data_IF_434099504815
#
_entry.id   IF_434099504815
#
_cell.length_a   1.000
_cell.length_b   1.000
_cell.length_c   1.000
_cell.angle_alpha   90.00
_cell.angle_beta   90.00
_cell.angle_gamma   90.00
#
_symmetry.space_group_name_H-M   'P 1'
#
loop_
_entity.id
_entity.type
_entity.pdbx_description
1 polymer ?
#
# COMPACT_ATOMS: atom_id res chain seq x y z
N UNK A 1 -22.41 12.99 18.80
CA UNK A 1 -21.36 13.00 19.15
C UNK A 1 -20.50 14.50 18.70
N UNK A 2 -20.13 15.21 19.50
CA UNK A 2 -19.73 16.74 19.15
C UNK A 2 -18.36 16.53 18.25
N UNK A 3 -17.93 16.81 16.88
CA UNK A 3 -16.79 17.61 16.66
C UNK A 3 -15.34 17.62 18.02
N UNK A 4 -14.14 17.43 17.84
CA UNK A 4 -13.07 18.09 18.72
C UNK A 4 -13.70 19.51 18.63
N UNK A 5 -13.78 19.95 17.20
CA UNK A 5 -13.93 21.22 17.60
C UNK A 5 -14.92 22.35 18.00
N UNK A 6 -15.85 21.39 18.04
CA UNK A 6 -16.89 21.72 19.06
C UNK A 6 -16.94 21.90 20.46
N UNK A 7 -16.16 21.00 20.60
CA UNK A 7 -15.93 21.17 22.26
C UNK A 7 -14.73 21.66 22.77
N UNK A 8 -13.97 22.74 21.36
CA UNK A 8 -12.76 23.08 22.21
C UNK A 8 -13.20 24.20 22.88
N UNK A 9 -12.37 24.92 23.89
CA UNK A 9 -12.48 26.22 24.61
C UNK A 9 -11.24 27.08 24.54
N UNK A 10 -11.37 28.30 23.82
CA UNK A 10 -10.47 29.62 23.69
C UNK A 10 -9.48 29.45 25.24
N UNK A 11 -8.32 29.42 24.55
CA UNK A 11 -7.14 29.40 25.81
C UNK A 11 -6.87 28.03 26.37
N UNK A 12 -7.88 27.16 26.25
CA UNK A 12 -7.57 25.69 27.35
C UNK A 12 -6.06 25.08 26.34
N UNK A 13 -5.69 24.04 27.56
CA UNK A 13 -4.48 23.42 27.53
C UNK A 13 -4.20 21.99 28.04
N UNK A 14 -3.88 21.40 27.04
CA UNK A 14 -3.54 19.73 27.24
C UNK A 14 -2.57 20.10 27.98
N UNK A 15 -1.81 18.64 28.17
CA UNK A 15 -0.50 18.07 28.24
C UNK A 15 0.48 18.95 27.21
N UNK A 16 1.38 19.14 27.74
CA UNK A 16 2.62 19.44 26.88
C UNK A 16 3.90 19.03 26.93
N UNK A 17 4.34 18.85 25.86
CA UNK A 17 6.09 18.40 25.70
C UNK A 17 6.71 19.07 27.27
N UNK A 18 7.86 18.38 27.75
CA UNK A 18 8.68 18.54 28.65
C UNK A 18 9.26 20.16 28.06
N UNK A 19 9.40 20.72 29.17
CA UNK A 19 9.97 22.23 29.00
C UNK A 19 11.54 21.91 29.01
N UNK A 20 12.20 22.60 27.82
CA UNK A 20 13.64 21.92 28.12
C UNK A 20 13.93 23.85 27.80
N UNK A 21 14.80 24.55 28.89
CA UNK A 21 15.35 26.03 29.57
C UNK A 21 16.47 25.87 28.08
N UNK A 22 15.69 25.91 26.52
CA UNK A 22 16.04 26.63 25.44
C UNK A 22 15.75 28.18 25.13
N UNK A 23 16.90 28.51 24.74
CA UNK A 23 15.93 29.70 23.92
C UNK A 23 15.35 29.74 22.90
N UNK A 24 14.64 30.70 22.82
CA UNK A 24 13.30 30.96 21.83
C UNK A 24 14.11 31.43 20.63
N UNK A 25 13.91 30.19 19.72
CA UNK A 25 14.10 30.09 18.63
C UNK A 25 14.26 31.98 17.80
N UNK A 26 15.10 32.45 17.21
CA UNK A 26 15.15 33.56 16.63
C UNK A 26 14.42 33.51 15.09
N UNK A 27 13.43 33.16 15.33
CA UNK A 27 12.28 33.29 13.77
C UNK A 27 12.58 34.50 13.15
N UNK A 28 12.78 35.00 11.94
CA UNK A 28 12.40 36.29 11.52
C UNK A 28 10.55 36.66 11.06
N UNK A 29 10.83 37.59 11.27
CA UNK A 29 9.24 38.56 11.62
C UNK A 29 8.66 38.08 10.25
N UNK A 30 8.94 38.27 8.95
CA UNK A 30 8.62 37.43 7.65
C UNK A 30 7.99 35.74 8.04
N UNK A 31 8.89 35.99 8.46
CA UNK A 31 8.64 34.09 8.19
C UNK A 31 7.69 33.55 9.30
N UNK A 32 7.26 34.70 10.21
CA UNK A 32 6.46 34.26 11.40
C UNK A 32 4.92 33.53 11.09
N UNK A 33 4.41 32.93 11.37
CA UNK A 33 2.75 32.61 11.01
C UNK A 33 2.23 34.11 11.88
N UNK A 34 1.67 34.94 11.05
CA UNK A 34 0.34 35.98 11.40
C UNK A 34 -0.70 35.28 12.40
N UNK A 35 -1.44 34.10 12.33
CA UNK A 35 -2.64 33.56 12.69
C UNK A 35 -2.22 32.08 13.39
N UNK A 36 -2.65 31.96 14.79
CA UNK A 36 -2.54 30.36 14.86
C UNK A 36 -3.24 29.71 14.22
N UNK A 37 -3.26 28.17 13.71
CA UNK A 37 -3.90 27.45 13.82
C UNK A 37 -5.07 26.93 14.44
N UNK A 38 -6.09 27.10 13.11
CA UNK A 38 -7.31 26.90 14.33
C UNK A 38 -7.15 25.51 14.90
N UNK A 39 -6.39 24.72 15.53
CA UNK A 39 -6.63 23.25 16.21
C UNK A 39 -7.69 23.56 17.82
N UNK A 40 -7.62 22.44 18.04
CA UNK A 40 -9.05 22.39 19.26
C UNK A 40 -7.87 22.70 20.76
N UNK A 41 -8.47 23.55 21.69
CA UNK A 41 -8.39 23.84 22.43
C UNK A 41 -8.68 22.93 23.72
N UNK A 42 -8.48 22.02 24.27
CA UNK A 42 -8.73 20.66 24.91
C UNK A 42 -8.15 20.68 26.17
N UNK A 43 -8.18 20.24 27.68
CA UNK A 43 -7.60 19.34 28.43
C UNK A 43 -7.74 18.30 28.17
N UNK A 44 -6.41 17.70 28.68
CA UNK A 44 -6.17 15.94 28.75
C UNK A 44 -7.17 14.98 28.75
N UNK A 45 -8.23 14.92 30.02
CA UNK A 45 -9.46 14.34 30.03
C UNK A 45 -9.98 14.28 29.05
N UNK A 46 -10.44 15.36 28.70
CA UNK A 46 -11.44 15.73 27.49
C UNK A 46 -11.36 15.22 26.18
N UNK A 47 -9.76 15.02 25.56
CA UNK A 47 -8.97 14.39 24.59
C UNK A 47 -9.45 12.73 24.98
N UNK A 48 -8.91 12.34 25.98
CA UNK A 48 -9.28 11.33 26.10
C UNK A 48 -10.52 10.54 26.07
N UNK A 49 -11.52 11.39 26.80
CA UNK A 49 -13.21 11.13 26.60
C UNK A 49 -13.53 11.23 25.03
N UNK A 50 -13.13 12.05 24.14
CA UNK A 50 -13.77 11.93 23.01
C UNK A 50 -12.77 10.96 22.48
N UNK A 51 -12.08 10.34 22.43
CA UNK A 51 -11.18 9.27 21.51
C UNK A 51 -11.87 8.31 22.25
N UNK A 52 -12.14 8.07 23.21
CA UNK A 52 -12.45 6.66 23.71
C UNK A 52 -14.10 7.02 23.85
N UNK A 53 -14.59 7.79 23.11
CA UNK A 53 -16.28 8.20 22.85
C UNK A 53 -16.61 7.20 21.18
N UNK A 54 -14.89 8.29 20.79
CA UNK A 54 -14.87 7.47 18.84
C UNK A 54 -14.88 6.65 19.00
N UNK A 55 -13.91 5.36 19.57
CA UNK A 55 -13.91 3.87 19.46
C UNK A 55 -14.74 3.27 19.96
N UNK A 56 -15.70 3.46 20.92
CA UNK A 56 -17.05 2.45 20.81
C UNK A 56 -17.76 2.82 20.07
N UNK A 57 -17.88 3.96 19.13
CA UNK A 57 -18.61 4.04 17.59
C UNK A 57 -17.95 3.10 16.32
N UNK A 58 -16.85 2.41 16.60
CA UNK A 58 -16.08 1.84 15.60
C UNK A 58 -16.31 0.92 15.57
N UNK A 59 -16.79 -0.03 14.70
CA UNK A 59 -16.79 -1.78 14.52
C UNK A 59 -15.45 -2.19 13.98
N UNK A 60 -15.13 -3.07 14.60
CA UNK A 60 -13.49 -3.53 14.08
C UNK A 60 -13.51 -5.30 14.29
N UNK A 61 -11.98 -5.66 13.95
CA UNK A 61 -11.76 -7.06 14.08
C UNK A 61 -12.25 -8.01 15.28
N UNK A 62 -11.81 -6.48 16.31
CA UNK A 62 -11.92 -7.07 17.69
C UNK A 62 -12.99 -7.04 18.55
N UNK A 63 -14.22 -6.58 17.72
CA UNK A 63 -15.26 -5.98 18.34
C UNK A 63 -16.34 -7.33 17.83
N UNK A 64 -16.62 -7.71 16.89
CA UNK A 64 -16.84 -9.16 16.03
C UNK A 64 -16.56 -9.78 14.88
N UNK A 65 -17.39 -10.38 14.52
CA UNK A 65 -16.84 -11.67 12.92
C UNK A 65 -16.63 -10.17 11.81
N UNK A 66 -15.77 -10.07 11.01
CA UNK A 66 -15.78 -8.80 10.09
C UNK A 66 -15.54 -9.39 8.49
N UNK A 67 -16.66 -10.13 7.73
CA UNK A 67 -16.45 -10.76 6.50
C UNK A 67 -16.22 -9.98 5.04
N UNK A 68 -14.99 -9.17 4.94
CA UNK A 68 -14.96 -8.32 4.33
C UNK A 68 -14.22 -9.14 3.19
N UNK A 69 -14.93 -9.18 1.81
CA UNK A 69 -14.33 -10.17 0.58
C UNK A 69 -12.91 -9.07 0.14
N UNK A 70 -12.04 -9.75 -0.35
CA UNK A 70 -10.40 -8.84 -1.11
C UNK A 70 -9.79 -8.27 0.26
N UNK A 71 -10.53 -8.19 1.48
CA UNK A 71 -9.59 -7.59 2.34
C UNK A 71 -8.80 -8.15 3.21
N UNK A 72 -8.94 -9.68 3.17
CA UNK A 72 -9.04 -10.58 4.18
C UNK A 72 -8.73 -10.08 6.25
N UNK A 73 -9.56 -9.78 5.92
CA UNK A 73 -9.52 -9.33 7.96
C UNK A 73 -9.86 -10.39 8.50
N UNK A 74 -8.40 -10.92 8.89
CA UNK A 74 -7.87 -11.62 9.63
C UNK A 74 -7.05 -10.90 11.56
N UNK A 75 -7.37 -12.12 12.47
CA UNK A 75 -6.89 -11.43 13.93
C UNK A 75 -5.61 -10.73 13.39
N UNK A 76 -5.36 -9.75 14.04
CA UNK A 76 -3.89 -9.30 14.25
C UNK A 76 -3.57 -9.34 15.74
N UNK A 77 -2.55 -10.36 16.12
CA UNK A 77 -1.96 -10.32 17.00
C UNK A 77 -1.19 -9.07 18.04
N UNK A 78 -1.88 -9.56 19.40
CA UNK A 78 -1.51 -8.52 20.27
C UNK A 78 0.22 -8.53 20.50
N UNK A 79 1.01 -9.28 20.04
CA UNK A 79 2.29 -9.32 20.15
C UNK A 79 3.17 -8.74 19.36
N UNK A 80 2.19 -8.29 18.19
CA UNK A 80 2.72 -7.68 16.94
C UNK A 80 2.95 -6.05 17.44
N UNK A 81 1.86 -5.70 18.23
CA UNK A 81 2.03 -4.00 18.98
C UNK A 81 3.15 -4.17 19.81
N UNK A 82 3.44 -5.54 21.01
CA UNK A 82 4.41 -5.19 21.42
C UNK A 82 5.75 -5.32 21.35
N UNK A 83 5.84 -6.00 20.00
CA UNK A 83 7.32 -5.99 19.16
C UNK A 83 7.65 -4.49 18.53
N UNK A 84 6.82 -4.27 18.04
CA UNK A 84 7.21 -2.60 17.43
C UNK A 84 7.13 -1.59 18.06
N UNK A 85 6.93 -1.71 19.26
CA UNK A 85 7.38 -1.14 20.38
C UNK A 85 8.56 -1.01 20.86
N UNK A 86 9.23 -1.89 20.77
CA UNK A 86 10.78 -2.36 21.15
C UNK A 86 11.82 -1.26 20.65
N UNK A 87 12.72 -0.33 21.90
CA UNK A 87 13.12 0.85 21.56
C UNK A 87 13.62 0.74 20.12
N UNK A 88 14.86 -0.50 19.72
CA UNK A 88 15.39 -0.43 18.72
C UNK A 88 14.70 -0.74 17.27
N UNK A 89 13.35 -0.63 17.40
CA UNK A 89 12.52 -0.10 15.94
C UNK A 89 11.83 0.79 16.45
N UNK A 90 11.54 1.00 17.36
CA UNK A 90 10.56 2.49 17.74
C UNK A 90 11.24 3.83 17.28
N UNK A 91 12.42 4.16 17.96
CA UNK A 91 13.91 4.95 18.14
C UNK A 91 14.44 5.11 16.87
N UNK A 92 14.30 4.20 15.67
CA UNK A 92 15.08 4.31 14.83
C UNK A 92 15.44 5.29 14.00
N UNK A 93 16.29 5.90 13.43
CA UNK A 93 16.07 6.98 12.99
C UNK A 93 16.78 6.40 10.66
N UNK A 94 16.37 6.46 10.03
CA UNK A 94 16.43 5.74 8.70
C UNK A 94 17.38 6.11 7.98
N UNK A 95 18.17 6.93 8.60
CA UNK A 95 19.46 7.18 8.21
C UNK A 95 20.54 7.77 9.28
N UNK A 96 20.43 7.00 9.93
CA UNK A 96 21.55 6.42 11.29
C UNK A 96 22.34 5.20 10.50
N UNK A 97 23.79 5.39 11.18
CA UNK A 97 24.90 4.70 10.37
C UNK A 97 24.29 2.96 10.95
N UNK A 98 24.71 2.04 9.32
CA UNK A 98 24.06 1.28 9.64
C UNK A 98 24.63 0.05 10.16
N UNK A 99 25.51 0.08 11.21
CA UNK A 99 26.27 -0.56 11.96
C UNK A 99 25.29 -0.20 13.56
N UNK A 100 24.88 0.72 13.58
CA UNK A 100 23.80 0.73 14.64
C UNK A 100 22.23 0.25 13.92
N UNK A 101 21.80 0.25 12.97
CA UNK A 101 20.52 -0.75 12.79
C UNK A 101 20.47 -2.32 11.83
N UNK A 102 22.09 -2.90 12.56
CA UNK A 102 21.57 -4.08 11.98
C UNK A 102 20.42 -5.39 12.38
N UNK A 103 19.79 -5.03 13.60
CA UNK A 103 18.63 -5.76 14.01
C UNK A 103 17.43 -5.49 13.01
N UNK A 104 17.46 -3.92 12.34
CA UNK A 104 16.49 -3.81 11.83
C UNK A 104 16.52 -4.57 10.00
N UNK A 105 18.11 -4.06 9.88
CA UNK A 105 18.36 -4.80 8.63
C UNK A 105 18.02 -6.14 8.18
N UNK A 106 18.54 -6.77 9.78
CA UNK A 106 18.43 -8.53 9.65
C UNK A 106 16.70 -8.93 9.49
N UNK A 107 15.88 -7.91 10.25
CA UNK A 107 14.50 -8.14 9.84
C UNK A 107 13.99 -8.12 9.24
N UNK A 108 14.37 -7.18 8.36
CA UNK A 108 14.07 -6.99 6.57
C UNK A 108 14.72 -8.03 5.86
N UNK A 109 16.14 -8.50 5.66
CA UNK A 109 16.39 -9.56 4.78
C UNK A 109 15.24 -10.74 4.71
N UNK A 110 15.18 -11.56 6.62
CA UNK A 110 14.85 -12.34 6.63
C UNK A 110 13.32 -12.36 6.40
N UNK A 111 12.88 -11.56 6.39
CA UNK A 111 11.02 -11.12 6.17
C UNK A 111 11.33 -11.22 4.35
N UNK A 112 12.58 -10.68 3.87
CA UNK A 112 12.39 -10.49 2.03
C UNK A 112 12.91 -12.25 1.50
N UNK A 113 13.23 -12.92 2.40
CA UNK A 113 13.73 -14.30 1.53
C UNK A 113 12.52 -15.12 2.36
N UNK A 114 11.91 -14.51 3.51
CA UNK A 114 10.51 -15.28 3.62
C UNK A 114 9.62 -15.27 2.82
N UNK A 115 9.69 -13.72 1.91
CA UNK A 115 8.76 -13.65 0.71
C UNK A 115 8.98 -14.14 -0.35
N UNK A 116 10.28 -14.68 -0.90
CA UNK A 116 11.10 -14.83 -1.83
C UNK A 116 10.17 -16.14 -1.98
N UNK A 117 10.63 -17.36 -1.05
CA UNK A 117 10.45 -18.68 -0.97
C UNK A 117 9.07 -18.99 -0.80
N UNK A 118 8.12 -17.81 -0.02
CA UNK A 118 6.26 -18.26 -0.37
C UNK A 118 5.77 -17.71 -2.01
N UNK A 119 6.89 -16.90 -2.74
CA UNK A 119 5.76 -16.04 -3.69
C UNK A 119 6.46 -17.41 -5.13
N UNK A 120 7.81 -17.55 -5.11
CA UNK A 120 8.81 -18.68 -6.08
C UNK A 120 9.80 -17.21 -6.74
N UNK A 121 9.53 -15.98 -6.35
CA UNK A 121 10.38 -15.06 -7.10
C UNK A 121 11.35 -15.27 -6.86
N UNK A 122 12.52 -14.06 -7.36
CA UNK A 122 14.04 -14.42 -7.61
C UNK A 122 14.49 -13.12 -6.87
N UNK A 123 13.77 -12.11 -6.04
CA UNK A 123 13.77 -10.90 -5.45
C UNK A 123 12.32 -10.30 -4.61
N UNK A 124 12.63 -9.46 -3.45
CA UNK A 124 11.39 -8.89 -2.75
C UNK A 124 11.88 -7.17 -2.30
N UNK A 125 11.11 -6.63 -3.20
CA UNK A 125 11.32 -5.11 -2.43
C UNK A 125 10.50 -5.01 -0.85
N UNK A 126 10.68 -4.16 -0.01
CA UNK A 126 9.99 -3.83 1.18
C UNK A 126 9.65 -2.51 0.97
N UNK A 127 9.84 -1.63 -0.21
CA UNK A 127 10.01 0.08 -0.07
C UNK A 127 8.42 0.48 -0.45
N UNK A 128 7.66 -0.70 -0.95
CA UNK A 128 6.15 0.21 -1.50
C UNK A 128 5.53 -0.11 -0.23
N UNK A 129 4.56 1.27 0.50
CA UNK A 129 4.13 1.48 1.12
C UNK A 129 2.31 0.76 1.31
N UNK A 130 2.14 -0.19 0.26
CA UNK A 130 1.16 -0.62 0.42
C UNK A 130 0.97 -1.43 -1.26
N UNK A 131 -0.48 -2.21 -1.41
CA UNK A 131 -0.49 -3.18 -2.81
C UNK A 131 -0.32 -2.39 -4.35
N UNK A 132 -1.60 -0.91 -4.00
CA UNK A 132 -1.30 -0.31 -5.06
C UNK A 132 0.02 0.20 -5.38
N UNK A 133 0.92 0.69 -4.66
CA UNK A 133 2.17 1.36 -4.93
C UNK A 133 3.08 0.20 -5.14
N UNK A 134 2.82 -1.21 -4.77
CA UNK A 134 3.39 -2.34 -5.46
C UNK A 134 3.07 -2.63 -6.78
N UNK A 135 1.79 -2.49 -7.16
CA UNK A 135 1.23 -2.36 -8.96
C UNK A 135 2.13 -1.57 -9.13
N UNK A 136 1.98 -0.34 -8.87
CA UNK A 136 3.04 0.48 -10.06
C UNK A 136 4.10 0.46 -9.80
N UNK A 137 5.43 0.00 -8.85
CA UNK A 137 6.42 -0.46 -8.49
C UNK A 137 6.94 -1.67 -9.61
N UNK A 138 5.77 -2.76 -9.51
CA UNK A 138 5.70 -3.42 -10.81
C UNK A 138 5.76 -3.33 -12.13
N UNK A 139 4.91 -2.34 -12.72
CA UNK A 139 4.63 -1.56 -13.71
C UNK A 139 5.74 -0.85 -14.29
N UNK A 140 6.28 -0.31 -13.05
CA UNK A 140 7.40 0.70 -13.21
C UNK A 140 8.94 -0.33 -13.71
N UNK A 141 8.97 -1.00 -13.05
CA UNK A 141 9.74 -2.17 -13.31
C UNK A 141 9.80 -3.12 -14.76
N UNK A 142 8.81 -2.95 -15.17
CA UNK A 142 7.88 -3.78 -16.37
C UNK A 142 8.78 -2.77 -17.51
N UNK A 143 8.37 -1.13 -17.39
CA UNK A 143 8.57 -0.14 -18.33
C UNK A 143 9.96 -0.40 -18.52
N UNK A 144 10.77 -0.22 -17.18
CA UNK A 144 12.20 -0.03 -17.13
C UNK A 144 12.91 -1.26 -17.98
N UNK A 145 12.20 -2.30 -17.81
CA UNK A 145 12.83 -3.92 -18.84
C UNK A 145 12.95 -3.69 -20.46
N UNK A 146 11.40 -2.83 -20.75
CA UNK A 146 11.26 -3.24 -22.14
C UNK A 146 12.29 -1.66 -22.81
N UNK A 147 12.36 -0.74 -21.93
CA UNK A 147 12.73 0.49 -21.95
C UNK A 147 14.51 0.09 -22.31
N UNK A 148 15.03 -0.85 -21.39
CA UNK A 148 16.97 -1.27 -21.60
C UNK A 148 17.25 -2.27 -22.84
N UNK A 149 16.36 -2.64 -23.15
CA UNK A 149 15.68 -3.46 -24.43
C UNK A 149 15.20 -2.73 -25.59
N UNK A 150 15.20 -1.40 -25.50
CA UNK A 150 15.02 -0.58 -27.09
C UNK A 150 13.65 -0.83 -27.02
N UNK A 151 12.52 -1.63 -26.46
CA UNK A 151 11.51 -1.89 -26.95
C UNK A 151 10.37 -1.01 -26.11
N UNK A 152 11.01 -0.11 -25.16
CA UNK A 152 9.69 0.22 -24.49
C UNK A 152 8.81 1.48 -25.39
N UNK A 153 8.85 2.22 -26.28
CA UNK A 153 8.33 2.60 -27.32
C UNK A 153 7.29 1.79 -28.06
N UNK A 154 7.20 0.70 -27.94
CA UNK A 154 6.57 -0.36 -29.00
C UNK A 154 5.56 -0.66 -27.85
N UNK A 155 6.15 -1.50 -26.59
CA UNK A 155 5.73 -2.32 -25.27
C UNK A 155 4.77 -1.33 -24.71
N UNK A 156 3.90 -0.50 -25.29
CA UNK A 156 2.62 0.53 -24.52
C UNK A 156 1.28 -0.07 -24.13
N UNK A 157 1.57 -1.14 -24.32
CA UNK A 157 -0.61 -1.86 -23.60
C UNK A 157 -0.53 -2.86 -22.39
N UNK A 158 -1.19 -3.00 -21.26
CA UNK A 158 -1.10 -3.73 -20.53
C UNK A 158 -2.57 -4.24 -20.13
N UNK A 159 -2.80 -5.67 -19.88
CA UNK A 159 -3.93 -6.26 -19.53
C UNK A 159 -4.68 -6.39 -18.18
N UNK A 160 -6.04 -5.81 -18.34
CA UNK A 160 -6.45 -6.38 -17.05
C UNK A 160 -7.61 -7.42 -17.10
N UNK A 161 -7.75 -7.71 -16.45
CA UNK A 161 -8.99 -8.83 -16.29
C UNK A 161 -10.13 -7.41 -16.04
N UNK A 162 -11.26 -7.69 -16.28
CA UNK A 162 -12.88 -7.04 -16.62
C UNK A 162 -13.00 -7.04 -15.33
N UNK A 163 -12.68 -8.18 -14.09
CA UNK A 163 -13.20 -8.03 -12.73
C UNK A 163 -12.13 -7.74 -11.72
N UNK A 164 -10.99 -7.25 -12.60
CA UNK A 164 -9.80 -6.45 -11.55
C UNK A 164 -10.28 -5.66 -10.14
N UNK A 165 -9.73 -5.24 -9.61
CA UNK A 165 -9.83 -4.36 -8.37
C UNK A 165 -9.61 -2.85 -8.88
N UNK A 166 -10.05 -1.91 -8.64
CA UNK A 166 -9.63 -0.91 -9.21
C UNK A 166 -8.64 -0.32 -9.43
N UNK A 167 -7.79 -0.30 -8.49
CA UNK A 167 -6.35 -0.48 -7.91
C UNK A 167 -5.55 -0.58 -9.43
N UNK A 168 -5.72 -1.64 -10.13
CA UNK A 168 -5.20 -1.83 -11.42
C UNK A 168 -5.17 -1.18 -12.47
N UNK A 169 -6.14 -0.93 -12.84
CA UNK A 169 -6.42 0.15 -13.81
C UNK A 169 -6.03 1.95 -13.75
N UNK A 170 -5.73 2.27 -12.77
CA UNK A 170 -5.43 3.34 -12.13
C UNK A 170 -3.84 3.20 -12.07
N UNK A 171 -3.47 1.97 -11.63
CA UNK A 171 -1.92 1.91 -11.55
C UNK A 171 -1.06 1.72 -12.89
N UNK A 172 -2.02 1.15 -13.87
CA UNK A 172 -1.77 1.32 -15.55
C UNK A 172 -1.80 2.42 -16.08
N UNK A 173 -2.41 3.32 -15.33
CA UNK A 173 -2.83 4.46 -16.23
C UNK A 173 -1.42 5.19 -15.58
N UNK A 174 -1.44 5.54 -14.15
CA UNK A 174 -0.14 6.03 -13.66
C UNK A 174 0.80 5.39 -13.87
N UNK A 175 1.02 4.59 -13.98
CA UNK A 175 2.05 3.90 -14.94
C UNK A 175 2.73 4.52 -16.48
N UNK A 176 1.46 5.03 -17.18
CA UNK A 176 2.14 6.10 -18.45
C UNK A 176 1.73 4.81 -19.37
N UNK A 177 1.06 3.49 -19.24
CA UNK A 177 0.31 2.48 -19.95
C UNK A 177 -1.26 2.77 -20.64
N UNK A 178 -1.34 2.32 -21.80
CA UNK A 178 -2.68 2.00 -22.31
C UNK A 178 -3.09 0.89 -21.24
N UNK A 179 -4.36 1.10 -21.15
CA UNK A 179 -5.01 -0.12 -20.68
C UNK A 179 -6.30 -0.73 -21.66
N UNK A 180 -6.26 -2.03 -21.72
CA UNK A 180 -6.72 -3.00 -22.55
C UNK A 180 -7.67 -4.11 -21.51
N UNK A 181 -8.68 -4.26 -21.15
CA UNK A 181 -9.57 -5.49 -20.54
C UNK A 181 -10.32 -6.34 -21.47
N UNK A 182 -9.34 -8.02 -20.79
CA UNK A 182 -10.12 -9.44 -21.24
C UNK A 182 -11.21 -9.71 -20.41
N UNK A 183 -12.33 -10.48 -20.92
CA UNK A 183 -13.20 -10.47 -20.46
C UNK A 183 -13.09 -11.58 -19.68
N UNK A 184 -14.29 -12.52 -18.93
CA UNK A 184 -14.65 -13.30 -18.09
C UNK A 184 -15.37 -13.97 -18.99
N UNK A 185 -15.31 -15.58 -18.63
CA UNK A 185 -15.86 -15.88 -19.24
C UNK A 185 -17.02 -16.79 -18.24
N UNK A 186 -17.93 -17.40 -18.64
CA UNK A 186 -19.26 -17.82 -18.21
C UNK A 186 -19.02 -18.91 -16.80
N UNK A 187 -17.90 -19.55 -16.41
CA UNK A 187 -17.48 -20.29 -15.03
C UNK A 187 -16.76 -19.34 -14.52
N UNK A 188 -16.39 -17.85 -14.87
CA UNK A 188 -15.22 -16.53 -14.23
C UNK A 188 -13.87 -16.93 -14.05
N UNK A 189 -13.62 -17.42 -15.29
CA UNK A 189 -12.37 -17.86 -15.71
C UNK A 189 -11.90 -16.32 -16.56
N UNK A 190 -10.43 -15.68 -16.67
CA UNK A 190 -10.12 -15.42 -18.14
C UNK A 190 -10.80 -15.66 -19.74
N UNK A 191 -11.45 -15.06 -20.07
CA UNK A 191 -11.99 -15.97 -21.59
C UNK A 191 -10.83 -15.67 -22.61
N UNK A 192 -10.13 -17.03 -22.57
CA UNK A 192 -8.70 -17.33 -23.73
C UNK A 192 -8.98 -17.11 -24.94
N UNK A 193 -10.35 -17.02 -25.51
CA UNK A 193 -10.30 -16.71 -26.76
C UNK A 193 -10.44 -15.13 -27.22
N UNK A 194 -10.76 -14.26 -26.11
CA UNK A 194 -10.61 -13.11 -26.45
C UNK A 194 -10.05 -12.42 -26.32
N UNK A 195 -8.64 -13.15 -25.22
CA UNK A 195 -7.36 -12.97 -24.40
C UNK A 195 -6.52 -13.33 -25.86
N UNK A 196 -6.74 -13.80 -26.68
CA UNK A 196 -6.25 -14.05 -27.88
C UNK A 196 -6.17 -13.00 -29.08
N UNK A 197 -7.19 -12.50 -29.01
CA UNK A 197 -7.71 -11.14 -29.94
C UNK A 197 -6.81 -10.06 -29.29
N UNK A 198 -6.66 -9.79 -28.17
CA UNK A 198 -6.23 -8.96 -27.18
C UNK A 198 -4.65 -8.42 -27.29
N UNK A 199 -4.39 -9.79 -27.47
CA UNK A 199 -2.37 -9.86 -26.63
C UNK A 199 -1.65 -9.36 -28.22
N UNK A 200 -0.75 -8.64 -28.25
CA UNK A 200 -0.29 -8.54 -29.63
C UNK A 200 1.17 -7.88 -29.39
N UNK A 201 2.54 -7.53 -30.34
CA UNK A 201 3.46 -6.93 -30.26
C UNK A 201 3.67 -5.60 -29.38
N UNK A 202 2.63 -5.25 -29.16
CA UNK A 202 2.51 -4.13 -28.31
C UNK A 202 2.10 -4.18 -26.95
N UNK A 203 1.66 -5.45 -26.57
CA UNK A 203 1.54 -5.69 -24.90
C UNK A 203 2.88 -6.19 -24.57
N UNK A 204 2.64 -5.47 -23.10
CA UNK A 204 4.22 -5.17 -21.91
C UNK A 204 3.69 -6.35 -21.02
N UNK A 205 2.34 -6.52 -20.64
CA UNK A 205 1.76 -7.85 -19.57
C UNK A 205 0.31 -7.60 -19.31
N UNK A 206 -0.18 -8.43 -18.51
CA UNK A 206 -0.65 -8.70 -17.68
C UNK A 206 -0.72 -8.53 -15.94
N UNK A 207 -2.12 -7.60 -15.91
CA UNK A 207 -2.41 -7.43 -14.12
C UNK A 207 -3.66 -8.98 -14.13
N UNK A 208 -3.45 -9.77 -13.09
CA UNK A 208 -4.26 -10.38 -12.91
C UNK A 208 -4.38 -11.19 -11.34
N UNK A 209 -5.30 -11.51 -11.04
CA UNK A 209 -5.41 -12.33 -9.46
C UNK A 209 -6.00 -13.18 -9.34
N UNK A 210 -4.94 -14.30 -8.58
CA UNK A 210 -5.07 -16.30 -9.12
C UNK A 210 -4.97 -16.54 -7.40
N UNK A 211 -6.23 -16.93 -6.79
CA UNK A 211 -7.92 -16.42 -7.09
C UNK A 211 -8.22 -15.69 -7.53
N UNK A 212 -8.97 -15.44 -7.95
CA UNK A 212 -10.05 -14.06 -8.94
C UNK A 212 -10.22 -13.45 -7.80
N UNK A 213 -11.32 -12.16 -8.12
CA UNK A 213 -11.72 -11.53 -7.34
C UNK A 213 -13.31 -12.62 -6.84
N UNK A 214 -13.46 -13.15 -7.66
CA UNK A 214 -14.90 -14.01 -7.35
C UNK A 214 -14.23 -15.02 -6.73
N UNK A 215 -13.52 -15.33 -5.98
CA UNK A 215 -12.48 -16.16 -5.12
C UNK A 215 -12.69 -17.62 -6.00
N UNK A 216 -12.41 -17.48 -7.14
CA UNK A 216 -11.95 -18.72 -8.05
C UNK A 216 -10.50 -18.84 -8.65
N UNK A 217 -9.93 -20.29 -8.58
CA UNK A 217 -9.16 -20.28 -9.44
C UNK A 217 -9.14 -20.30 -10.53
N UNK A 218 -7.95 -19.50 -11.30
CA UNK A 218 -8.40 -19.55 -13.02
C UNK A 218 -7.57 -21.15 -13.42
N UNK A 219 -8.60 -21.90 -14.40
CA UNK A 219 -8.38 -23.22 -14.30
C UNK A 219 -7.50 -23.17 -15.72
N UNK A 220 -7.21 -21.80 -16.42
CA UNK A 220 -6.38 -21.99 -17.84
C UNK A 220 -5.04 -21.25 -17.32
N UNK A 221 -4.74 -20.79 -15.93
CA UNK A 221 -3.64 -20.06 -15.35
C UNK A 221 -2.20 -20.31 -16.89
N UNK A 222 -1.98 -21.47 -17.33
CA UNK A 222 -0.88 -21.86 -17.40
C UNK A 222 -1.15 -21.81 -19.18
N UNK A 223 -2.15 -21.76 -19.62
CA UNK A 223 -2.47 -21.13 -21.14
C UNK A 223 -2.30 -19.68 -21.09
N UNK A 224 -2.64 -19.17 -20.47
CA UNK A 224 -3.23 -17.57 -20.25
C UNK A 224 -1.39 -17.25 -20.12
N UNK A 225 -0.78 -17.50 -19.21
CA UNK A 225 0.71 -17.19 -19.09
C UNK A 225 1.71 -17.88 -20.70
N UNK A 226 1.24 -18.30 -21.22
CA UNK A 226 2.00 -19.00 -22.17
C UNK A 226 1.81 -17.67 -23.40
N UNK A 227 0.00 -17.26 -23.45
CA UNK A 227 -0.42 -16.40 -24.59
C UNK A 227 0.79 -15.12 -24.53
N UNK A 228 1.29 -14.69 -23.15
CA UNK A 228 2.16 -13.76 -23.18
C UNK A 228 3.28 -13.82 -22.96
N UNK A 229 3.86 -15.01 -22.44
CA UNK A 229 5.56 -15.37 -22.56
C UNK A 229 5.68 -15.45 -24.25
N UNK A 230 4.37 -16.42 -25.34
CA UNK A 230 4.58 -16.11 -26.93
C UNK A 230 5.13 -15.13 -27.15
N UNK A 231 4.04 -13.70 -26.53
CA UNK A 231 4.15 -12.38 -27.39
C UNK A 231 5.68 -12.10 -27.12
N UNK A 232 6.02 -12.17 -26.03
CA UNK A 232 7.13 -11.45 -25.32
C UNK A 232 6.69 -10.35 -24.36
N UNK A 233 5.60 -10.38 -23.82
CA UNK A 233 5.02 -9.84 -22.88
C UNK A 233 5.47 -10.31 -21.51
N UNK A 234 5.34 -10.21 -20.59
CA UNK A 234 5.67 -10.23 -18.79
C UNK A 234 4.50 -10.60 -18.19
#
# INVERSE_FOLDING_TARGET
MKLIFERSQPGRRGGGPPSHDLPAAAIPEELRRAEPPRLPELAEPELLRHFTELSTRNFGIDTGFYPLGSCTMKYNPRVNERLVMLPGFRDLHPYQDEDAAQGALELMWRLQEALIEISGLHACSLQPAAGSQGELTGLMLMRAYFNDRGEGAQRDTVITADTAHGTNPASVTMAGYKLAKVATDARGNVDVANLRELVDERTAGLMLTNPSTLGLFDENIEDVAKIFHEAGAL
#
